data_IF_189654210835
#
_entry.id   IF_189654210835
#
_cell.length_a   1.000
_cell.length_b   1.000
_cell.length_c   1.000
_cell.angle_alpha   90.00
_cell.angle_beta   90.00
_cell.angle_gamma   90.00
#
_symmetry.space_group_name_H-M   'P 1'
#
loop_
_entity.id
_entity.type
_entity.pdbx_description
1 polymer ?
#
# COMPACT_ATOMS: atom_id res chain seq x y z
N UNK A 1 -15.50 -1.44 12.79
CA UNK A 1 -15.64 -0.11 12.54
C UNK A 1 -15.82 0.69 13.12
N UNK A 2 -16.39 0.74 14.17
CA UNK A 2 -17.24 1.98 15.31
C UNK A 2 -15.98 2.24 16.05
N UNK A 3 -14.97 1.40 16.51
CA UNK A 3 -13.85 1.81 17.69
C UNK A 3 -12.70 2.57 16.82
N UNK A 4 -12.71 2.05 15.58
CA UNK A 4 -11.92 3.35 14.74
C UNK A 4 -11.76 4.80 14.42
N UNK A 5 -13.22 4.81 15.09
CA UNK A 5 -14.04 6.75 14.76
C UNK A 5 -13.41 7.39 16.10
N UNK A 6 -13.32 6.44 17.22
CA UNK A 6 -13.01 7.48 18.60
C UNK A 6 -11.65 7.94 18.75
N UNK A 7 -11.65 9.01 19.46
CA UNK A 7 -10.55 10.25 19.55
C UNK A 7 -9.97 9.60 20.50
N UNK A 8 -9.61 8.57 21.01
CA UNK A 8 -8.61 7.76 21.86
C UNK A 8 -6.77 8.05 21.68
N UNK A 9 -6.62 7.85 20.72
CA UNK A 9 -4.70 7.94 20.17
C UNK A 9 -4.69 9.00 20.89
N UNK A 10 -4.66 10.07 20.86
CA UNK A 10 -4.40 11.24 21.41
C UNK A 10 -4.04 11.47 23.46
N UNK A 11 -5.22 10.43 23.57
CA UNK A 11 -4.71 10.27 25.42
C UNK A 11 -4.10 9.38 25.12
N UNK A 12 -4.27 8.45 24.39
CA UNK A 12 -3.52 6.78 24.96
C UNK A 12 -1.90 7.14 24.67
N UNK A 13 -1.78 8.27 23.38
CA UNK A 13 -0.20 8.26 22.95
C UNK A 13 0.51 9.48 24.27
N UNK A 14 -0.44 10.15 24.47
CA UNK A 14 0.18 11.37 26.13
C UNK A 14 0.18 10.25 26.97
N UNK A 15 -0.59 9.73 27.75
CA UNK A 15 -0.29 8.64 28.89
C UNK A 15 0.22 7.65 28.78
N UNK A 16 1.20 7.38 27.85
CA UNK A 16 1.56 6.08 27.80
C UNK A 16 3.21 6.65 27.34
N UNK A 17 4.50 6.42 28.22
CA UNK A 17 5.66 6.43 27.59
C UNK A 17 5.76 6.10 26.47
N UNK A 18 7.23 6.44 25.82
CA UNK A 18 7.61 6.14 24.05
C UNK A 18 7.88 4.78 24.62
N UNK A 19 8.56 4.07 25.56
CA UNK A 19 8.97 2.66 25.92
C UNK A 19 7.97 1.99 25.97
N UNK A 20 6.87 2.15 26.36
CA UNK A 20 5.76 1.20 26.55
C UNK A 20 4.97 1.25 25.19
N UNK A 21 4.91 2.48 24.66
CA UNK A 21 4.24 2.11 22.77
C UNK A 21 5.15 1.60 22.21
N UNK A 22 6.53 1.13 22.21
CA UNK A 22 7.37 0.85 21.54
C UNK A 22 7.29 -1.14 21.67
N UNK A 23 6.33 -1.75 22.62
CA UNK A 23 6.29 -3.00 23.67
C UNK A 23 4.49 -3.16 22.65
N UNK A 24 3.85 -2.02 22.39
CA UNK A 24 2.53 -2.43 21.71
C UNK A 24 2.78 -3.29 20.25
N UNK A 25 1.77 -3.79 19.75
CA UNK A 25 2.28 -4.57 18.70
C UNK A 25 1.30 -3.72 17.70
N UNK A 26 1.52 -3.45 16.27
CA UNK A 26 0.61 -2.59 15.15
C UNK A 26 -0.84 -2.63 15.56
N UNK A 27 -1.61 -3.49 15.52
CA UNK A 27 -2.84 -3.69 16.08
C UNK A 27 -3.45 -3.02 17.40
N UNK A 28 -2.94 -3.18 18.07
CA UNK A 28 -3.21 -2.40 19.24
C UNK A 28 -3.16 -0.93 19.76
N UNK A 29 -1.89 -0.86 18.66
CA UNK A 29 -1.91 1.21 17.67
C UNK A 29 -2.91 1.79 17.14
N UNK A 30 -3.39 1.08 16.29
CA UNK A 30 -4.41 1.53 15.43
C UNK A 30 -5.94 1.21 16.17
N UNK A 31 -5.93 0.04 16.97
CA UNK A 31 -7.33 0.56 18.02
C UNK A 31 -6.83 1.50 19.16
N UNK A 32 -5.89 2.22 19.50
CA UNK A 32 -6.42 3.49 20.34
C UNK A 32 -6.94 4.07 19.89
N UNK A 33 -7.26 3.87 18.38
CA UNK A 33 -8.28 5.14 17.68
C UNK A 33 -7.59 5.96 17.25
N UNK A 34 -7.90 7.69 16.37
CA UNK A 34 -7.40 8.14 15.62
C UNK A 34 -7.16 9.44 16.62
N UNK A 35 -6.04 10.03 15.62
CA UNK A 35 -5.71 11.06 15.95
C UNK A 35 -6.48 12.56 15.36
N UNK A 36 -6.99 13.26 17.05
CA UNK A 36 -8.34 14.87 16.69
C UNK A 36 -7.09 15.96 16.89
N UNK A 37 -5.83 16.13 17.14
CA UNK A 37 -5.01 17.29 17.07
C UNK A 37 -3.40 16.42 16.36
N UNK A 38 -2.56 17.64 16.56
CA UNK A 38 -1.57 17.24 16.34
C UNK A 38 -0.31 16.86 17.49
N UNK A 39 0.45 15.99 17.43
CA UNK A 39 1.05 15.48 18.78
C UNK A 39 2.69 15.64 18.27
N UNK A 40 3.09 15.93 19.32
CA UNK A 40 4.63 16.40 19.03
C UNK A 40 5.67 15.59 20.13
N UNK A 41 6.36 14.97 19.22
CA UNK A 41 7.53 13.98 20.24
C UNK A 41 8.95 15.09 20.01
N UNK A 42 9.70 15.31 21.17
CA UNK A 42 10.54 16.12 21.20
C UNK A 42 11.71 14.85 21.76
N UNK A 43 13.16 15.14 21.38
CA UNK A 43 14.17 14.32 21.31
C UNK A 43 14.75 14.10 23.01
N UNK A 44 14.48 13.79 23.34
CA UNK A 44 14.77 13.25 24.70
C UNK A 44 13.69 13.23 25.90
N UNK A 45 12.06 13.56 25.20
CA UNK A 45 10.95 13.59 25.67
C UNK A 45 10.70 11.82 26.21
N UNK A 46 10.00 11.63 27.66
CA UNK A 46 9.47 9.75 27.37
C UNK A 46 8.05 10.06 26.72
N UNK A 47 7.44 11.20 26.60
CA UNK A 47 6.00 11.04 26.19
C UNK A 47 5.88 11.71 25.16
N UNK A 48 4.43 11.67 24.05
CA UNK A 48 4.15 12.45 23.21
C UNK A 48 3.18 13.41 23.32
N UNK A 49 3.35 14.99 23.31
CA UNK A 49 2.68 15.72 24.17
C UNK A 49 1.48 16.67 22.68
N UNK A 50 -0.20 16.92 22.97
CA UNK A 50 -0.40 17.71 21.88
C UNK A 50 -0.04 19.12 21.84
N UNK A 51 -0.42 19.62 20.67
CA UNK A 51 0.01 20.52 20.56
C UNK A 51 -0.93 21.58 19.44
N UNK A 52 -0.51 22.55 19.39
CA UNK A 52 -2.09 23.49 18.73
C UNK A 52 -1.66 23.86 17.50
N UNK A 53 -2.55 23.71 16.22
CA UNK A 53 -2.14 23.79 14.96
C UNK A 53 -1.21 24.81 14.33
N UNK A 54 -1.17 25.74 15.31
CA UNK A 54 -0.53 27.26 14.93
C UNK A 54 0.79 27.12 15.56
N UNK A 55 0.90 26.27 16.47
CA UNK A 55 2.71 25.73 16.61
C UNK A 55 2.92 24.62 16.00
N UNK A 56 2.15 23.48 14.99
CA UNK A 56 2.79 22.72 14.21
C UNK A 56 3.17 23.48 13.53
N UNK A 57 2.07 24.13 12.35
CA UNK A 57 2.38 24.90 11.52
C UNK A 57 4.24 26.05 11.23
N UNK A 58 3.67 26.95 12.12
CA UNK A 58 5.01 27.26 12.64
C UNK A 58 6.24 26.79 12.23
N UNK A 59 6.50 25.52 13.32
CA UNK A 59 7.29 24.72 13.47
C UNK A 59 7.70 24.20 12.53
N UNK A 60 6.86 23.23 11.26
CA UNK A 60 6.86 22.89 9.80
C UNK A 60 7.17 23.99 8.68
N UNK A 61 6.94 25.63 8.92
CA UNK A 61 7.57 26.37 8.19
C UNK A 61 8.91 26.68 8.67
N UNK A 62 9.39 26.42 9.95
CA UNK A 62 10.36 27.14 10.07
C UNK A 62 11.68 25.61 9.86
N UNK A 63 11.19 25.05 9.62
CA UNK A 63 11.75 23.76 9.11
C UNK A 63 12.35 24.10 7.73
N UNK A 64 11.31 24.39 7.53
CA UNK A 64 10.92 24.42 5.72
C UNK A 64 12.05 25.34 4.91
N UNK A 65 12.05 26.63 6.01
CA UNK A 65 12.65 28.03 5.42
C UNK A 65 14.43 27.62 6.08
N UNK A 66 14.81 26.60 6.64
CA UNK A 66 16.32 26.02 6.54
C UNK A 66 16.83 25.11 6.16
N UNK A 67 15.58 24.47 5.30
CA UNK A 67 15.94 22.92 4.43
C UNK A 67 15.95 24.07 3.07
N UNK A 68 16.90 23.90 1.84
CA UNK A 68 17.32 23.98 0.31
C UNK A 68 16.12 22.85 0.01
N UNK A 69 15.35 23.79 -1.11
CA UNK A 69 14.05 23.00 -1.83
C UNK A 69 14.44 21.97 -1.81
N UNK A 70 15.70 21.81 -3.04
CA UNK A 70 16.42 20.60 -3.58
C UNK A 70 16.55 19.24 -2.78
N UNK A 71 17.22 19.71 -0.90
CA UNK A 71 17.25 18.50 -0.56
C UNK A 71 15.68 18.35 0.41
N UNK A 72 14.49 18.44 -0.49
CA UNK A 72 12.87 17.87 0.22
C UNK A 72 12.79 17.30 -0.90
N UNK A 73 11.76 16.00 -0.54
CA UNK A 73 11.26 15.29 -1.23
C UNK A 73 9.61 15.02 -0.95
N UNK A 74 8.94 14.99 -1.92
CA UNK A 74 7.21 15.25 -1.31
C UNK A 74 6.59 14.03 -2.03
N UNK A 75 6.18 13.26 -1.00
CA UNK A 75 5.42 12.04 -1.40
C UNK A 75 3.86 11.55 -1.13
N UNK A 76 3.44 11.34 -1.95
CA UNK A 76 1.98 11.57 -1.59
C UNK A 76 1.19 9.93 -2.17
N UNK A 77 0.34 9.51 -1.24
CA UNK A 77 -0.55 8.32 -1.45
C UNK A 77 -1.22 7.79 -2.25
N UNK A 78 -1.82 6.84 -3.35
CA UNK A 78 -2.78 7.01 -4.00
C UNK A 78 -4.02 6.84 -2.98
N UNK A 79 -4.04 7.15 -1.95
CA UNK A 79 -5.36 7.23 -1.18
C UNK A 79 -5.29 8.51 -0.70
N UNK A 80 -5.05 9.74 -1.82
CA UNK A 80 -4.82 10.85 -1.28
C UNK A 80 -5.96 11.24 -2.40
N UNK A 81 -6.79 12.44 -2.41
CA UNK A 81 -7.47 13.04 -3.06
C UNK A 81 -6.84 13.28 -4.19
N UNK A 82 -7.62 13.87 -5.35
CA UNK A 82 -6.86 14.66 -6.48
C UNK A 82 -6.44 15.51 -6.16
N UNK A 83 -7.08 16.39 -5.72
CA UNK A 83 -7.54 18.21 -4.95
C UNK A 83 -6.12 18.12 -4.17
N UNK A 84 -5.68 17.12 -3.11
CA UNK A 84 -5.19 16.64 -2.19
C UNK A 84 -3.29 16.79 -2.56
N UNK A 85 -3.47 15.79 -3.74
CA UNK A 85 -2.77 15.68 -4.67
C UNK A 85 -1.72 17.34 -5.45
N UNK A 86 -2.77 17.43 -6.47
CA UNK A 86 -2.69 18.99 -6.86
C UNK A 86 -2.30 20.14 -5.51
N UNK A 87 -2.76 20.19 -4.80
CA UNK A 87 -1.96 21.03 -3.90
C UNK A 87 -1.05 20.87 -3.43
N UNK A 88 -0.50 19.87 -2.87
CA UNK A 88 0.70 19.17 -2.45
C UNK A 88 2.11 19.56 -3.50
N UNK A 89 1.65 19.39 -5.11
CA UNK A 89 2.53 19.53 -6.35
C UNK A 89 2.53 21.06 -6.26
N UNK A 90 1.86 21.80 -6.21
CA UNK A 90 1.61 22.96 -6.22
C UNK A 90 2.44 23.97 -5.01
N UNK A 91 2.18 23.58 -3.75
CA UNK A 91 2.83 23.98 -2.70
C UNK A 91 4.41 23.43 -2.48
N UNK A 92 4.72 22.22 -3.31
CA UNK A 92 6.43 22.08 -3.64
C UNK A 92 7.28 23.03 -4.53
N UNK A 93 6.22 23.18 -5.92
CA UNK A 93 6.79 23.73 -6.99
C UNK A 93 6.69 25.32 -6.18
N UNK A 94 5.90 26.06 -5.42
CA UNK A 94 5.74 27.01 -5.14
C UNK A 94 7.30 27.55 -3.96
N UNK A 95 7.19 26.42 -3.20
CA UNK A 95 8.53 26.03 -2.22
C UNK A 95 9.76 25.80 -2.85
N UNK A 96 9.97 25.63 -4.21
CA UNK A 96 11.13 25.43 -5.07
C UNK A 96 11.76 24.25 -5.78
N UNK A 97 11.28 23.24 -5.41
CA UNK A 97 11.78 21.98 -6.29
C UNK A 97 10.45 21.36 -6.95
N UNK A 98 10.98 20.38 -7.32
CA UNK A 98 10.14 19.82 -8.67
C UNK A 98 10.06 17.66 -7.93
N UNK A 99 10.54 17.65 -6.86
CA UNK A 99 10.96 16.59 -6.17
C UNK A 99 9.76 15.86 -5.44
N UNK A 100 8.63 16.04 -6.28
CA UNK A 100 7.13 15.67 -6.61
C UNK A 100 6.86 14.04 -6.90
N UNK A 101 6.48 13.20 -6.25
CA UNK A 101 6.31 12.09 -6.80
C UNK A 101 4.94 11.26 -5.95
N UNK A 102 4.30 10.10 -6.71
CA UNK A 102 3.30 9.26 -5.99
C UNK A 102 3.53 7.85 -6.24
N UNK A 103 2.91 7.04 -5.76
CA UNK A 103 2.91 5.88 -5.35
C UNK A 103 3.25 5.06 -6.82
N UNK A 104 2.24 5.84 -8.01
CA UNK A 104 2.27 5.12 -8.94
C UNK A 104 3.52 5.18 -10.28
N UNK A 105 4.62 6.13 -9.62
CA UNK A 105 5.19 6.22 -10.33
C UNK A 105 6.60 4.73 -9.79
N UNK A 106 6.64 4.39 -8.32
CA UNK A 106 7.55 3.37 -7.56
C UNK A 106 6.63 1.88 -8.61
N UNK A 107 5.05 2.05 -8.61
CA UNK A 107 4.74 0.86 -8.15
C UNK A 107 4.46 0.36 -10.13
N UNK A 108 3.71 1.28 -10.86
CA UNK A 108 3.37 0.85 -12.34
C UNK A 108 3.97 1.71 -13.12
N UNK A 109 4.67 2.58 -12.94
CA UNK A 109 5.44 3.02 -13.81
C UNK A 109 6.72 2.32 -14.94
N UNK A 110 7.01 0.94 -14.48
CA UNK A 110 8.25 0.48 -14.84
C UNK A 110 7.24 -0.48 -15.66
N UNK A 111 6.30 -1.03 -15.53
CA UNK A 111 5.17 -1.89 -16.32
C UNK A 111 4.54 -0.51 -17.36
N UNK A 112 4.49 0.05 -17.16
CA UNK A 112 4.16 1.29 -18.30
C UNK A 112 5.02 0.95 -19.15
N UNK A 113 6.17 1.85 -19.00
CA UNK A 113 7.21 2.07 -20.30
C UNK A 113 7.38 0.50 -20.61
N UNK A 114 7.46 -0.64 -19.90
CA UNK A 114 7.90 -1.77 -20.56
C UNK A 114 7.14 -2.51 -21.27
N UNK A 115 5.77 -2.48 -21.17
CA UNK A 115 4.79 -2.82 -22.16
C UNK A 115 4.84 -1.67 -23.70
N UNK A 116 4.31 -0.11 -23.43
CA UNK A 116 4.79 0.95 -23.96
C UNK A 116 5.43 0.80 -24.96
N UNK A 117 6.99 0.39 -24.71
CA UNK A 117 8.16 0.18 -25.38
C UNK A 117 7.69 -1.37 -26.09
N UNK A 118 7.12 -2.51 -25.61
CA UNK A 118 7.59 -3.68 -26.11
C UNK A 118 6.11 -3.68 -26.95
N UNK A 119 4.98 -3.62 -26.72
CA UNK A 119 3.64 -3.73 -27.63
C UNK A 119 3.04 -2.26 -27.70
N UNK A 120 3.33 -1.43 -27.38
CA UNK A 120 2.88 0.35 -28.01
C UNK A 120 1.60 0.43 -27.10
N UNK A 121 1.38 -0.08 -26.45
CA UNK A 121 0.62 0.56 -25.02
C UNK A 121 0.90 0.03 -23.49
N UNK A 122 0.55 0.96 -22.12
CA UNK A 122 1.04 0.78 -20.92
C UNK A 122 -0.09 0.32 -20.48
N UNK A 123 -1.23 -0.51 -21.09
CA UNK A 123 -2.34 -1.47 -20.66
C UNK A 123 -2.04 -2.80 -20.79
N UNK A 124 -2.78 -4.09 -20.22
CA UNK A 124 -2.62 -5.14 -20.41
C UNK A 124 -3.59 -5.47 -21.95
N UNK A 125 -2.86 -6.43 -23.17
CA UNK A 125 -3.21 -6.66 -23.90
C UNK A 125 -4.40 -7.90 -24.19
N UNK A 126 -4.64 -7.93 -22.94
CA UNK A 126 -5.77 -9.75 -22.80
C UNK A 126 -7.01 -8.91 -21.40
N UNK A 127 -8.09 -9.93 -21.54
CA UNK A 127 -8.73 -9.55 -20.70
C UNK A 127 -9.15 -10.37 -20.03
N UNK A 128 -9.74 -10.57 -18.93
CA UNK A 128 -10.08 -11.84 -17.11
C UNK A 128 -10.62 -12.86 -18.53
N UNK A 129 -11.34 -12.73 -19.35
CA UNK A 129 -12.04 -13.68 -19.84
C UNK A 129 -10.90 -14.69 -21.00
N UNK A 130 -9.89 -13.85 -21.73
CA UNK A 130 -9.27 -14.45 -22.25
C UNK A 130 -8.22 -15.47 -21.11
N UNK A 131 -7.74 -14.95 -19.95
CA UNK A 131 -6.40 -15.97 -19.03
C UNK A 131 -7.86 -16.62 -18.34
N UNK A 132 -8.90 -17.09 -18.22
CA UNK A 132 -9.76 -17.91 -17.88
C UNK A 132 -9.66 -19.14 -18.76
N UNK A 133 -9.97 -18.90 -20.15
CA UNK A 133 -9.79 -19.65 -21.21
C UNK A 133 -8.42 -20.57 -21.51
N UNK A 134 -7.31 -19.69 -20.80
CA UNK A 134 -6.25 -20.13 -21.04
C UNK A 134 -5.78 -22.01 -20.52
N UNK A 135 -5.43 -22.14 -21.52
CA UNK A 135 -4.88 -23.82 -20.93
C UNK A 135 -3.81 -24.00 -20.68
N UNK A 136 -2.86 -22.86 -20.41
CA UNK A 136 -1.36 -22.39 -19.58
C UNK A 136 -0.94 -21.13 -19.21
N UNK A 137 -0.97 -20.87 -17.96
CA UNK A 137 -0.69 -19.09 -17.26
C UNK A 137 0.85 -19.13 -17.11
N UNK A 138 1.24 -18.34 -16.91
CA UNK A 138 2.38 -17.88 -16.59
C UNK A 138 2.30 -16.67 -15.37
N UNK A 139 2.48 -17.13 -14.21
CA UNK A 139 2.73 -15.89 -13.08
C UNK A 139 3.97 -16.01 -12.80
N UNK A 140 4.58 -14.33 -13.58
CA UNK A 140 6.03 -14.25 -13.14
C UNK A 140 6.34 -12.70 -12.08
N UNK A 141 7.47 -13.16 -11.22
CA UNK A 141 7.64 -11.97 -9.81
C UNK A 141 6.17 -11.41 -9.29
N UNK A 142 4.74 -12.32 -9.43
CA UNK A 142 3.76 -11.61 -9.33
C UNK A 142 3.71 -12.29 -8.05
N UNK A 143 2.80 -11.29 -6.45
CA UNK A 143 1.83 -11.95 -5.74
C UNK A 143 0.36 -12.07 -5.73
N UNK A 144 -0.41 -12.73 -6.45
CA UNK A 144 -1.78 -12.08 -6.78
C UNK A 144 -2.35 -12.20 -5.42
N UNK A 145 -2.31 -13.19 -4.82
CA UNK A 145 -3.70 -13.31 -3.26
C UNK A 145 -3.09 -12.03 -2.65
N UNK A 146 -1.83 -11.23 -2.43
CA UNK A 146 -2.14 -10.20 -1.18
C UNK A 146 -2.27 -9.14 -2.45
N UNK A 147 -1.88 -8.72 -3.44
CA UNK A 147 -2.04 -7.34 -4.77
C UNK A 147 -3.11 -7.19 -5.20
N UNK A 148 -3.64 -8.58 -5.58
CA UNK A 148 -4.84 -8.99 -7.26
C UNK A 148 -5.59 -9.99 -6.84
N UNK A 149 -6.40 -9.99 -5.49
CA UNK A 149 -7.11 -11.47 -5.24
C UNK A 149 -8.43 -11.61 -5.61
N UNK A 150 -8.42 -10.83 -6.25
CA UNK A 150 -9.46 -10.98 -7.84
C UNK A 150 -9.18 -11.94 -8.81
N UNK A 151 -7.94 -11.75 -9.22
CA UNK A 151 -7.23 -12.85 -10.34
C UNK A 151 -7.24 -14.11 -9.86
N UNK A 152 -7.37 -14.26 -8.00
CA UNK A 152 -7.13 -15.68 -7.70
C UNK A 152 -8.19 -16.71 -8.22
N UNK A 153 -9.25 -16.05 -8.51
CA UNK A 153 -10.84 -16.60 -8.55
C UNK A 153 -10.56 -16.93 -10.23
N UNK A 154 -10.10 -16.29 -11.19
CA UNK A 154 -9.66 -16.68 -12.61
C UNK A 154 -9.02 -17.27 -12.65
N UNK A 155 -7.44 -17.45 -11.87
CA UNK A 155 -6.60 -18.96 -11.91
C UNK A 155 -7.28 -19.87 -11.14
N UNK A 156 -8.32 -20.09 -10.05
CA UNK A 156 -9.61 -20.90 -9.86
C UNK A 156 -9.99 -21.29 -11.15
N UNK A 157 -10.26 -20.63 -11.83
CA UNK A 157 -11.41 -21.30 -12.93
C UNK A 157 -10.64 -21.86 -14.10
N UNK A 158 -9.16 -21.73 -14.39
CA UNK A 158 -8.24 -22.34 -15.09
C UNK A 158 -7.71 -23.55 -14.04
N UNK A 159 -7.78 -23.59 -13.27
CA UNK A 159 -7.97 -25.02 -12.46
C UNK A 159 -8.60 -25.91 -13.04
N UNK A 160 -9.84 -25.15 -12.71
CA UNK A 160 -11.39 -26.20 -12.85
C UNK A 160 -11.59 -26.56 -14.23
N UNK A 161 -10.84 -25.80 -15.00
CA UNK A 161 -11.04 -25.76 -16.60
C UNK A 161 -9.43 -26.98 -16.90
N UNK A 162 -8.46 -27.77 -16.15
CA UNK A 162 -7.60 -28.46 -16.18
C UNK A 162 -6.69 -27.70 -16.54
N UNK A 163 -6.93 -26.22 -17.01
CA UNK A 163 -5.43 -25.75 -17.15
C UNK A 163 -4.40 -25.17 -16.11
N UNK A 164 -3.18 -25.30 -16.76
CA UNK A 164 -1.72 -25.36 -15.62
C UNK A 164 -1.56 -23.67 -15.46
N UNK A 165 -0.88 -23.79 -13.82
CA UNK A 165 -0.13 -22.35 -13.56
C UNK A 165 1.23 -22.73 -13.13
N UNK A 166 2.14 -22.15 -13.96
CA UNK A 166 3.69 -22.00 -13.66
C UNK A 166 4.04 -20.87 -12.72
N UNK A 167 4.09 -20.87 -11.74
CA UNK A 167 4.90 -19.67 -11.15
C UNK A 167 6.52 -19.19 -11.15
N UNK A 168 6.89 -18.34 -11.24
CA UNK A 168 8.09 -18.38 -11.39
C UNK A 168 8.59 -16.92 -10.55
N UNK A 169 9.16 -17.02 -9.21
CA UNK A 169 9.12 -16.16 -7.88
C UNK A 169 10.31 -16.70 -7.34
N UNK A 170 11.53 -15.47 -6.89
CA UNK A 170 12.63 -16.31 -6.09
C UNK A 170 12.11 -16.89 -4.51
N UNK A 171 10.42 -16.40 -4.01
CA UNK A 171 10.11 -16.60 -2.86
C UNK A 171 8.57 -17.31 -3.42
N UNK A 172 8.56 -18.21 -2.53
CA UNK A 172 7.27 -19.24 -2.30
C UNK A 172 6.39 -18.67 -1.52
N UNK A 173 5.23 -17.87 -2.41
CA UNK A 173 3.61 -17.43 -2.01
C UNK A 173 3.01 -18.15 -1.33
N UNK A 174 2.56 -18.15 -0.26
CA UNK A 174 1.51 -19.61 0.51
C UNK A 174 0.19 -19.45 -0.16
N UNK A 175 -0.06 -17.93 -0.52
CA UNK A 175 -1.48 -18.08 -1.66
C UNK A 175 -1.08 -18.54 -2.82
N UNK A 176 -0.17 -18.50 -3.78
CA UNK A 176 -0.09 -19.13 -4.89
C UNK A 176 0.08 -20.77 -4.66
N UNK A 177 0.45 -20.91 -3.33
CA UNK A 177 0.45 -22.82 -3.42
C UNK A 177 -0.68 -23.21 -2.84
N UNK A 178 -1.69 -22.39 -2.32
CA UNK A 178 -2.77 -22.96 -1.68
C UNK A 178 -3.72 -21.56 -1.49
N UNK A 179 -4.83 -21.15 -1.94
CA UNK A 179 -5.58 -19.96 -1.65
C UNK A 179 -7.22 -20.45 -1.49
N UNK A 180 -7.92 -20.03 -0.31
CA UNK A 180 -9.33 -20.12 -0.39
C UNK A 180 -10.01 -18.66 -0.79
N UNK A 181 -10.85 -19.18 -2.11
CA UNK A 181 -11.36 -18.22 -2.86
C UNK A 181 -12.94 -17.61 -2.38
N UNK A 182 -13.24 -16.93 -1.12
CA UNK A 182 -14.10 -16.57 -0.74
C UNK A 182 -15.68 -16.95 -0.86
N UNK A 183 -15.38 -16.23 -2.62
CA UNK A 183 -16.63 -16.33 -3.03
C UNK A 183 -17.10 -18.22 -3.91
N UNK A 184 -16.22 -18.99 -3.47
CA UNK A 184 -16.74 -20.80 -3.81
C UNK A 184 -16.29 -21.42 -2.83
N UNK A 185 -17.58 -21.86 -2.21
CA UNK A 185 -17.71 -22.47 -0.82
C UNK A 185 -16.59 -24.12 -0.61
N UNK A 186 -16.63 -24.70 -2.10
CA UNK A 186 -15.48 -25.69 -1.94
C UNK A 186 -13.89 -24.90 -1.51
N UNK A 187 -13.76 -24.24 -2.34
CA UNK A 187 -12.46 -23.54 -2.34
C UNK A 187 -12.11 -22.73 -0.93
N UNK A 188 -13.52 -22.16 -0.36
CA UNK A 188 -13.32 -21.16 0.97
C UNK A 188 -13.03 -22.72 2.31
N UNK A 189 -13.43 -23.98 1.84
CA UNK A 189 -13.63 -24.91 3.34
C UNK A 189 -12.17 -25.67 3.26
N UNK A 190 -11.74 -26.17 1.85
CA UNK A 190 -10.32 -26.79 1.62
C UNK A 190 -9.77 -25.88 0.33
N UNK A 191 -9.77 -25.19 -0.19
CA UNK A 191 -8.65 -24.51 -0.32
C UNK A 191 -9.03 -24.91 -2.18
N UNK A 192 -7.67 -24.03 -2.61
CA UNK A 192 -7.52 -24.32 -4.54
C UNK A 192 -5.79 -24.53 -4.38
N UNK A 193 -5.53 -25.25 -4.89
CA UNK A 193 -4.11 -25.22 -5.33
C UNK A 193 -4.03 -24.40 -6.47
N UNK A 194 -2.96 -23.56 -6.52
CA UNK A 194 -2.84 -23.10 -7.62
C UNK A 194 -1.72 -23.22 -8.39
N UNK A 195 -0.57 -23.17 -7.80
CA UNK A 195 0.30 -23.43 -8.95
C UNK A 195 1.14 -24.54 -8.85
N UNK A 196 0.70 -25.52 -10.15
CA UNK A 196 1.18 -26.44 -10.81
C UNK A 196 2.74 -26.83 -10.97
N UNK A 197 3.36 -25.89 -10.71
CA UNK A 197 4.64 -25.86 -11.07
C UNK A 197 5.73 -24.52 -10.10
N UNK A 198 6.31 -24.41 -9.54
CA UNK A 198 7.35 -23.06 -8.78
C UNK A 198 8.52 -22.99 -9.76
N UNK A 199 9.32 -22.40 -9.56
CA UNK A 199 10.56 -22.14 -10.70
C UNK A 199 10.97 -20.63 -10.18
#
# INVERSE_FOLDING_TARGET
AADLQDAGACQHLESHAIAQLKLQTPYQLEHAGRLTQPMLYEKGSDFYRPIEWDEALTRISSALRETQPDDSFWYFSGRSSNEAGFLLQLFARLYGTNNVNNCSYYCHQASGVGLSSAVGSGTATVVLDDVEHADLVFVIGGNPPSNHPRLMTTLMQVKHKKGKVIVVNPAVEVGLVNFKVPSNPHSLLFGTPIADQYV
#
